data_IF_612374647656
#
_entry.id   IF_612374647656
#
_cell.length_a   1.000
_cell.length_b   1.000
_cell.length_c   1.000
_cell.angle_alpha   90.00
_cell.angle_beta   90.00
_cell.angle_gamma   90.00
#
_symmetry.space_group_name_H-M   'P 1'
#
loop_
_entity.id
_entity.type
_entity.pdbx_description
1 polymer ?
#
# COMPACT_ATOMS: atom_id res chain seq x y z
N UNK A 1 27.85 -52.44 36.81
CA UNK A 1 26.94 -52.63 36.52
C UNK A 1 26.32 -50.48 36.99
N UNK A 2 26.28 -50.09 35.60
CA UNK A 2 26.11 -48.29 35.53
C UNK A 2 25.12 -48.60 34.38
N UNK A 3 23.32 -48.49 35.26
CA UNK A 3 22.24 -47.56 34.97
C UNK A 3 22.27 -46.07 33.94
N UNK A 4 22.01 -46.73 32.17
CA UNK A 4 21.72 -45.20 31.94
C UNK A 4 20.53 -44.64 32.43
N UNK A 5 20.04 -43.57 32.28
CA UNK A 5 19.22 -42.95 32.03
C UNK A 5 18.34 -42.00 31.07
N UNK A 6 17.87 -42.51 30.62
CA UNK A 6 17.32 -41.95 28.71
C UNK A 6 16.58 -40.71 29.53
N UNK A 7 16.89 -39.86 28.97
CA UNK A 7 16.12 -38.27 29.14
C UNK A 7 15.33 -38.05 27.99
N UNK A 8 14.10 -38.48 28.09
CA UNK A 8 12.85 -37.62 26.62
C UNK A 8 12.69 -36.70 26.59
N UNK A 9 13.58 -35.30 25.66
CA UNK A 9 12.84 -34.49 25.76
C UNK A 9 11.89 -34.17 25.18
N UNK A 10 10.73 -33.54 25.77
CA UNK A 10 9.70 -33.72 25.28
C UNK A 10 9.48 -31.79 24.40
N UNK A 11 9.09 -32.43 23.27
CA UNK A 11 8.91 -31.20 22.60
C UNK A 11 7.91 -30.35 22.49
N UNK A 12 7.35 -29.63 23.10
CA UNK A 12 6.00 -28.72 23.21
C UNK A 12 5.86 -27.91 21.84
N UNK A 13 4.95 -28.47 21.29
CA UNK A 13 4.07 -27.76 19.85
C UNK A 13 3.84 -26.74 20.30
N UNK A 14 3.75 -25.75 20.00
CA UNK A 14 3.05 -23.81 20.69
C UNK A 14 1.94 -24.25 18.88
N UNK A 15 0.67 -24.45 19.80
CA UNK A 15 -0.45 -24.33 18.98
C UNK A 15 -0.45 -22.82 18.45
N UNK A 16 -0.41 -22.86 17.53
CA UNK A 16 -1.08 -21.60 16.59
C UNK A 16 -2.37 -21.44 16.48
N UNK A 17 -2.92 -20.70 17.67
CA UNK A 17 -4.22 -20.15 17.80
C UNK A 17 -5.08 -20.27 16.41
N UNK A 18 -6.09 -20.51 16.33
CA UNK A 18 -7.20 -21.39 15.17
C UNK A 18 -7.41 -19.47 14.46
N UNK A 19 -7.09 -19.36 13.35
CA UNK A 19 -7.88 -18.07 12.34
C UNK A 19 -8.76 -18.49 13.30
N UNK A 20 -10.27 -17.38 13.41
CA UNK A 20 -11.48 -17.78 13.18
C UNK A 20 -11.96 -17.18 11.90
N UNK A 21 -12.88 -18.51 11.82
CA UNK A 21 -13.45 -19.24 10.71
C UNK A 21 -14.55 -18.39 10.15
N UNK A 22 -15.03 -17.22 11.33
CA UNK A 22 -16.33 -16.37 11.20
C UNK A 22 -16.22 -15.92 9.75
N UNK A 23 -17.34 -16.07 9.01
CA UNK A 23 -17.21 -15.52 7.44
C UNK A 23 -17.63 -13.91 7.83
N UNK A 24 -17.19 -12.88 7.25
CA UNK A 24 -16.59 -11.43 7.61
C UNK A 24 -17.99 -11.10 6.89
N UNK A 25 -18.35 -10.02 7.38
CA UNK A 25 -19.44 -8.91 7.02
C UNK A 25 -18.77 -8.01 6.27
N UNK A 26 -19.30 -7.57 4.93
CA UNK A 26 -18.85 -7.06 3.96
C UNK A 26 -18.66 -5.22 4.62
N UNK A 27 -17.57 -4.46 4.84
CA UNK A 27 -17.66 -3.63 4.98
C UNK A 27 -17.25 -3.21 6.66
N UNK A 28 -17.19 -4.68 7.14
CA UNK A 28 -16.70 -4.44 8.52
C UNK A 28 -15.22 -4.29 8.57
N UNK A 29 -14.98 -2.94 10.42
CA UNK A 29 -13.69 -2.62 10.58
C UNK A 29 -13.19 -3.52 11.39
N UNK A 30 -12.08 -4.35 11.31
CA UNK A 30 -11.72 -4.85 12.09
C UNK A 30 -10.12 -4.91 12.58
N UNK A 31 -9.79 -4.74 13.82
CA UNK A 31 -7.75 -5.61 14.60
C UNK A 31 -7.43 -6.50 14.06
N UNK A 32 -6.69 -6.33 13.17
CA UNK A 32 -5.46 -7.42 12.98
C UNK A 32 -4.18 -7.83 13.77
N UNK A 33 -3.67 -8.94 13.52
CA UNK A 33 -2.65 -9.08 14.15
C UNK A 33 -1.47 -9.65 12.63
N UNK A 34 -0.88 -8.33 13.27
CA UNK A 34 0.37 -8.19 11.99
C UNK A 34 1.39 -8.14 12.70
N UNK A 35 2.17 -9.29 12.27
CA UNK A 35 3.35 -9.12 12.44
C UNK A 35 4.80 -8.74 11.64
N UNK A 36 5.42 -7.14 12.00
CA UNK A 36 6.74 -7.10 11.68
C UNK A 36 7.30 -7.44 12.02
N UNK A 37 9.14 -7.52 11.21
CA UNK A 37 10.08 -7.33 11.49
C UNK A 37 10.87 -6.84 13.09
N UNK A 38 10.33 -5.52 13.39
CA UNK A 38 10.15 -5.14 14.31
C UNK A 38 9.48 -5.20 15.40
N UNK A 39 8.38 -6.55 15.60
CA UNK A 39 7.45 -7.27 16.51
C UNK A 39 6.41 -6.29 16.02
N UNK A 40 5.13 -6.78 16.91
CA UNK A 40 3.52 -6.44 16.38
C UNK A 40 3.56 -4.96 15.78
N UNK A 41 2.96 -5.30 14.60
CA UNK A 41 1.86 -3.95 13.93
C UNK A 41 1.06 -3.37 14.17
N UNK A 42 0.00 -2.34 14.19
CA UNK A 42 -1.24 -2.17 15.18
C UNK A 42 -1.64 -2.09 13.13
N UNK A 43 -2.78 -2.64 12.93
CA UNK A 43 -3.01 -3.24 11.54
C UNK A 43 -5.16 -2.78 12.03
N UNK A 44 -5.89 -2.34 10.99
CA UNK A 44 -6.82 -2.20 10.69
C UNK A 44 -7.48 -2.83 9.45
N UNK A 45 -8.00 -3.81 9.55
CA UNK A 45 -8.85 -4.48 8.42
C UNK A 45 -10.25 -3.84 7.70
N UNK A 46 -10.35 -3.27 6.81
CA UNK A 46 -11.85 -3.30 6.38
C UNK A 46 -12.13 -4.45 5.19
N UNK A 47 -12.96 -5.63 5.61
CA UNK A 47 -13.33 -6.72 5.43
C UNK A 47 -13.96 -6.14 3.71
N UNK A 48 -13.89 -6.54 2.46
CA UNK A 48 -14.22 -6.36 1.34
C UNK A 48 -15.24 -7.65 0.59
N UNK A 49 -15.35 -7.51 -0.31
CA UNK A 49 -16.53 -8.45 -0.82
C UNK A 49 -16.01 -10.17 -1.16
N UNK A 50 -16.54 -11.09 -0.86
CA UNK A 50 -16.17 -12.26 -1.07
C UNK A 50 -15.25 -12.37 -2.23
N UNK A 51 -15.90 -12.19 -3.01
CA UNK A 51 -15.18 -12.25 -4.82
C UNK A 51 -14.58 -11.24 -5.35
N UNK A 52 -13.76 -10.22 -4.59
CA UNK A 52 -13.02 -9.20 -5.03
C UNK A 52 -11.83 -9.34 -5.91
N UNK A 53 -11.71 -8.62 -6.64
CA UNK A 53 -10.43 -9.63 -7.80
C UNK A 53 -8.95 -9.31 -7.21
N UNK A 54 -8.89 -7.92 -6.20
CA UNK A 54 -7.74 -7.72 -5.75
C UNK A 54 -7.98 -7.45 -3.72
N UNK A 55 -6.98 -7.54 -3.23
CA UNK A 55 -6.44 -6.61 -1.81
C UNK A 55 -5.44 -5.84 -2.17
N UNK A 56 -6.05 -4.56 -0.82
CA UNK A 56 -5.22 -3.31 -0.49
C UNK A 56 -4.56 -3.32 0.71
N UNK A 57 -3.09 -3.19 0.43
CA UNK A 57 -2.49 -2.20 1.21
C UNK A 57 -2.80 -0.51 1.42
N UNK A 58 -2.95 0.04 2.39
CA UNK A 58 -1.96 1.30 2.51
C UNK A 58 -1.53 1.88 3.52
N UNK A 59 -0.41 2.82 3.00
CA UNK A 59 0.94 2.74 3.68
C UNK A 59 0.44 4.84 4.41
N UNK A 60 0.71 5.23 5.74
CA UNK A 60 0.59 6.26 6.43
C UNK A 60 1.87 7.19 5.65
N UNK A 61 1.95 8.30 6.01
CA UNK A 61 2.85 9.28 5.84
C UNK A 61 3.54 9.40 7.05
N UNK A 62 4.78 9.94 7.15
CA UNK A 62 6.01 10.05 7.96
C UNK A 62 5.78 9.93 9.95
N UNK A 63 5.87 8.91 10.36
CA UNK A 63 6.00 9.19 11.94
C UNK A 63 5.80 10.22 12.68
N UNK A 64 7.25 10.22 12.61
CA UNK A 64 7.48 12.05 13.26
C UNK A 64 6.82 13.29 12.81
N UNK A 65 6.19 13.10 11.58
CA UNK A 65 5.14 14.24 10.97
C UNK A 65 3.82 13.94 11.84
N UNK A 66 3.71 13.35 12.82
CA UNK A 66 2.32 12.69 13.20
C UNK A 66 1.39 11.62 12.22
N UNK A 67 2.24 11.31 11.18
CA UNK A 67 1.31 10.26 10.27
C UNK A 67 1.00 8.92 11.21
N UNK A 68 -0.05 8.41 10.84
CA UNK A 68 -0.96 7.57 11.62
C UNK A 68 -1.82 7.00 10.08
N UNK A 69 -2.35 5.32 10.48
CA UNK A 69 -3.31 5.01 9.74
C UNK A 69 -4.50 5.53 9.72
N UNK A 70 -4.94 6.71 10.52
CA UNK A 70 -5.85 7.88 10.39
C UNK A 70 -5.93 8.71 9.98
N UNK A 71 -4.77 9.05 9.34
CA UNK A 71 -4.73 10.25 8.09
C UNK A 71 -6.00 11.02 7.14
N UNK A 72 -6.19 10.83 7.22
CA UNK A 72 -6.87 11.98 6.70
C UNK A 72 -7.04 11.65 4.88
N UNK A 73 -5.83 11.71 4.48
CA UNK A 73 -5.35 11.40 2.98
C UNK A 73 -5.45 9.58 3.08
N UNK A 74 -4.79 9.06 3.93
CA UNK A 74 -5.18 7.53 3.97
C UNK A 74 -6.50 6.82 4.29
N UNK A 75 -7.42 7.63 4.93
CA UNK A 75 -9.02 7.38 5.76
C UNK A 75 -9.62 7.69 4.11
N UNK A 76 -9.52 9.06 3.33
CA UNK A 76 -9.93 9.14 2.32
C UNK A 76 -9.38 8.31 0.87
N UNK A 77 -8.08 7.31 0.71
CA UNK A 77 -7.77 6.88 -0.05
C UNK A 77 -8.39 5.24 0.06
N UNK A 78 -8.72 5.11 1.03
CA UNK A 78 -8.89 3.43 1.92
C UNK A 78 -10.65 3.32 1.49
N UNK A 79 -11.20 4.87 1.89
CA UNK A 79 -12.59 4.40 0.89
C UNK A 79 -12.92 4.54 -0.35
N UNK A 80 -11.82 5.23 -1.05
CA UNK A 80 -12.07 4.34 -2.93
C UNK A 80 -12.02 2.77 -2.98
N UNK A 81 -11.43 2.46 -2.61
CA UNK A 81 -10.65 0.98 -2.83
C UNK A 81 -12.03 0.06 -1.69
N UNK A 82 -12.28 0.26 -0.58
CA UNK A 82 -13.46 0.01 -0.09
C UNK A 82 -15.12 0.00 -1.12
N UNK A 83 -15.51 1.11 -1.87
CA UNK A 83 -15.98 1.81 -2.84
C UNK A 83 -15.36 0.57 -4.21
N UNK A 84 -15.16 -0.12 -3.84
CA UNK A 84 -14.61 -1.06 -5.61
C UNK A 84 -14.76 -2.32 -4.69
N UNK A 85 -15.13 -2.73 -3.64
CA UNK A 85 -15.39 -3.65 -2.91
C UNK A 85 -14.31 -4.82 -2.41
N UNK A 86 -13.04 -3.75 -2.26
CA UNK A 86 -11.59 -4.92 -2.60
C UNK A 86 -11.67 -4.65 -0.47
N UNK A 87 -11.10 -5.65 -0.17
CA UNK A 87 -10.62 -6.01 1.55
C UNK A 87 -8.94 -4.54 1.29
N UNK A 88 -9.33 -3.85 2.63
CA UNK A 88 -8.36 -2.67 2.87
C UNK A 88 -7.70 -3.01 3.94
N UNK A 89 -6.23 -3.07 3.95
CA UNK A 89 -5.82 -3.10 5.28
C UNK A 89 -4.57 -1.75 5.45
N UNK A 90 -4.90 -1.37 6.53
CA UNK A 90 -4.14 -0.06 6.90
C UNK A 90 -3.06 -0.94 8.28
N UNK A 91 -2.08 -0.11 8.36
CA UNK A 91 -1.04 -0.59 9.37
C UNK A 91 -0.34 0.93 9.84
N UNK A 92 -0.34 1.20 11.39
CA UNK A 92 1.02 1.96 11.64
C UNK A 92 2.48 1.39 11.40
N UNK A 93 2.93 2.07 11.01
CA UNK A 93 4.67 1.61 10.71
C UNK A 93 5.11 1.38 12.16
N UNK A 94 5.94 0.39 12.38
CA UNK A 94 6.93 0.24 13.55
C UNK A 94 7.19 1.79 14.70
N UNK A 95 6.89 1.98 15.45
CA UNK A 95 7.05 3.01 16.94
C UNK A 95 6.22 3.97 16.75
N UNK A 96 4.95 3.73 15.69
CA UNK A 96 3.82 4.59 15.96
C UNK A 96 3.00 4.29 16.46
N UNK A 97 1.73 5.08 17.06
CA UNK A 97 1.05 4.28 17.77
C UNK A 97 0.75 3.22 19.04
N UNK A 98 0.05 1.90 18.64
CA UNK A 98 0.43 0.73 19.18
C UNK A 98 1.51 -0.38 18.29
N UNK A 99 1.87 0.23 17.54
CA UNK A 99 2.86 -0.57 16.82
C UNK A 99 4.58 -0.59 17.25
N UNK A 100 4.82 -1.92 17.58
CA UNK A 100 5.92 -1.99 18.26
C UNK A 100 7.48 -1.58 17.79
N UNK A 101 8.71 -1.31 18.34
CA UNK A 101 9.83 -1.21 17.39
C UNK A 101 10.12 0.45 17.82
N UNK A 102 10.77 0.52 16.92
CA UNK A 102 11.07 2.25 16.82
C UNK A 102 11.60 2.35 15.08
N UNK A 103 10.82 4.12 14.99
CA UNK A 103 11.43 4.35 13.34
C UNK A 103 12.41 4.88 13.19
N UNK A 104 13.23 4.56 11.84
CA UNK A 104 14.47 4.60 11.43
C UNK A 104 14.89 5.57 10.25
N UNK A 105 13.20 5.36 9.14
CA UNK A 105 13.46 5.62 7.98
C UNK A 105 13.59 5.16 6.88
N UNK A 106 13.90 3.78 7.35
CA UNK A 106 14.51 2.90 5.94
C UNK A 106 13.80 1.28 6.12
N UNK A 107 14.03 0.79 7.66
CA UNK A 107 13.59 -0.43 7.68
C UNK A 107 11.84 -0.61 7.58
N UNK A 108 11.47 0.51 7.60
CA UNK A 108 9.49 0.46 7.46
C UNK A 108 9.54 -0.36 6.01
N UNK A 109 10.28 -0.66 5.22
CA UNK A 109 10.03 -1.26 3.61
C UNK A 109 9.63 -2.69 4.40
N UNK A 110 10.54 -3.00 5.54
CA UNK A 110 10.06 -4.48 5.75
C UNK A 110 8.70 -4.58 6.61
N UNK A 111 8.23 -3.17 7.15
CA UNK A 111 6.76 -3.91 7.53
C UNK A 111 5.84 -3.63 6.79
N UNK A 112 5.48 -2.91 5.69
CA UNK A 112 5.31 -2.78 4.21
C UNK A 112 4.90 -3.94 3.73
N UNK A 113 6.04 -4.83 3.50
CA UNK A 113 6.59 -5.87 2.97
C UNK A 113 5.27 -7.53 4.14
N UNK A 114 6.10 -6.77 5.50
CA UNK A 114 4.66 -7.94 6.56
C UNK A 114 3.28 -8.03 6.03
N UNK A 115 2.94 -6.95 5.60
CA UNK A 115 1.15 -6.13 5.61
C UNK A 115 0.91 -6.97 3.98
N UNK A 116 1.80 -7.13 3.43
CA UNK A 116 1.79 -7.54 1.68
C UNK A 116 1.55 -9.09 1.79
N UNK A 117 2.81 -9.37 2.38
CA UNK A 117 2.77 -11.31 3.27
C UNK A 117 1.51 -11.38 3.72
N UNK A 118 0.98 -10.83 4.35
CA UNK A 118 -0.41 -11.22 5.55
C UNK A 118 -1.62 -10.89 4.54
N UNK A 119 -1.76 -10.26 3.46
CA UNK A 119 -2.96 -9.93 2.39
C UNK A 119 -2.64 -11.03 1.54
N UNK A 120 -1.44 -11.61 1.41
CA UNK A 120 -1.57 -12.55 0.29
C UNK A 120 -1.84 -13.85 1.00
N UNK A 121 -1.38 -14.30 2.24
CA UNK A 121 -1.79 -15.62 2.86
C UNK A 121 -3.50 -15.42 3.04
N UNK A 122 -4.03 -14.08 3.04
CA UNK A 122 -5.17 -14.39 4.01
C UNK A 122 -6.17 -14.46 2.75
N UNK A 123 -5.79 -13.79 1.58
CA UNK A 123 -6.73 -13.65 0.29
C UNK A 123 -6.62 -14.32 -0.52
N UNK A 124 -5.25 -14.62 -0.56
CA UNK A 124 -4.55 -15.56 -1.90
C UNK A 124 -4.63 -15.02 -2.97
N UNK A 125 -4.91 -13.51 -3.31
CA UNK A 125 -5.36 -12.51 -4.42
C UNK A 125 -4.07 -11.15 -4.76
N UNK A 126 -3.95 -10.93 -6.07
CA UNK A 126 -3.00 -10.05 -6.54
C UNK A 126 -3.51 -8.80 -5.60
N UNK A 127 -2.59 -7.91 -5.65
CA UNK A 127 -2.13 -6.77 -4.54
C UNK A 127 -2.27 -5.53 -5.37
N UNK A 128 -3.31 -4.67 -5.15
CA UNK A 128 -3.24 -3.04 -5.79
C UNK A 128 -2.95 -2.23 -4.33
N UNK A 129 -1.65 -1.79 -3.87
CA UNK A 129 -1.10 -1.03 -3.10
C UNK A 129 -1.21 0.48 -3.32
N UNK A 130 -1.72 1.26 -1.83
CA UNK A 130 -1.17 2.71 -2.45
C UNK A 130 -0.53 3.55 -0.93
N UNK A 131 -0.05 4.24 -0.92
CA UNK A 131 0.51 4.70 0.12
C UNK A 131 0.37 6.83 -0.11
N UNK A 132 0.50 7.04 1.09
CA UNK A 132 0.63 8.43 1.18
C UNK A 132 1.97 8.97 1.81
N UNK A 133 2.82 10.24 0.90
CA UNK A 133 4.03 10.88 1.73
C UNK A 133 4.94 9.76 1.72
N UNK A 134 5.78 9.39 3.18
CA UNK A 134 6.72 8.72 3.25
C UNK A 134 5.97 7.46 3.04
N UNK A 135 4.97 6.78 3.10
CA UNK A 135 4.42 6.16 3.09
C UNK A 135 4.13 5.55 1.40
N UNK A 136 3.88 6.03 0.49
CA UNK A 136 4.43 6.35 -1.06
C UNK A 136 6.04 5.84 -1.07
N UNK A 137 6.43 6.51 -0.53
CA UNK A 137 8.18 5.92 -0.92
C UNK A 137 8.44 4.40 -0.33
N UNK A 138 7.93 4.45 0.71
CA UNK A 138 8.00 2.86 1.47
C UNK A 138 7.62 1.99 0.41
N UNK A 139 6.32 2.50 0.45
CA UNK A 139 5.05 1.34 -0.33
C UNK A 139 5.88 0.88 -1.49
N UNK A 140 5.99 2.21 -2.23
CA UNK A 140 6.81 1.58 -3.84
C UNK A 140 7.99 0.82 -3.76
N UNK A 141 8.78 1.03 -2.70
CA UNK A 141 9.95 0.00 -2.66
C UNK A 141 10.01 -0.92 -2.33
N UNK A 142 8.66 -1.20 -1.31
CA UNK A 142 8.45 -3.21 -0.98
C UNK A 142 7.72 -3.63 -2.27
N UNK A 143 6.67 -2.46 -3.14
CA UNK A 143 5.85 -3.49 -3.75
C UNK A 143 6.83 -3.73 -5.42
N UNK A 144 7.75 -2.60 -5.47
CA UNK A 144 8.53 -3.01 -6.82
C UNK A 144 9.15 -4.29 -6.73
N UNK A 145 9.48 -5.10 -5.46
CA UNK A 145 10.42 -6.33 -5.24
C UNK A 145 9.62 -7.47 -4.76
N UNK A 146 8.10 -6.95 -4.85
CA UNK A 146 6.77 -8.02 -4.52
C UNK A 146 6.07 -8.57 -5.91
N UNK A 147 6.05 -10.05 -6.29
CA UNK A 147 5.21 -10.25 -7.46
C UNK A 147 4.10 -10.22 -7.65
N UNK A 148 3.40 -10.37 -6.05
CA UNK A 148 2.05 -10.26 -5.77
C UNK A 148 1.24 -9.08 -6.42
N UNK A 149 2.23 -8.10 -6.26
CA UNK A 149 1.60 -6.50 -6.16
C UNK A 149 1.69 -6.34 -7.66
N UNK A 150 0.43 -5.63 -8.28
CA UNK A 150 -0.16 -5.55 -9.51
C UNK A 150 -0.57 -4.23 -9.76
N UNK A 151 -0.40 -3.30 -8.63
CA UNK A 151 -0.64 -2.09 -9.07
C UNK A 151 -0.13 -0.72 -7.80
N UNK A 152 0.46 0.09 -7.79
CA UNK A 152 0.33 0.98 -7.08
C UNK A 152 0.08 2.90 -7.06
N UNK A 153 -0.77 3.23 -6.33
CA UNK A 153 -1.05 4.75 -6.29
C UNK A 153 -0.66 5.50 -5.02
N UNK A 154 0.88 6.10 -5.50
CA UNK A 154 1.70 7.18 -4.93
C UNK A 154 0.64 8.37 -4.67
N UNK A 155 0.16 9.11 -3.32
CA UNK A 155 -0.28 10.02 -3.46
C UNK A 155 0.32 11.11 -2.39
N UNK A 156 0.91 12.25 -2.98
CA UNK A 156 2.04 13.14 -2.72
C UNK A 156 3.40 12.24 -2.06
N UNK A 157 4.22 11.83 -3.53
CA UNK A 157 5.35 11.01 -2.98
C UNK A 157 6.42 12.37 -2.98
N UNK A 158 7.29 12.31 -1.74
CA UNK A 158 8.28 12.97 -1.88
C UNK A 158 9.34 13.10 -2.76
N UNK A 159 9.62 14.36 -3.29
CA UNK A 159 11.10 13.93 -3.56
C UNK A 159 11.98 14.95 -2.74
N UNK A 160 11.65 15.79 -2.09
CA UNK A 160 12.61 16.58 -1.12
C UNK A 160 11.79 16.24 0.34
N UNK A 161 13.01 16.50 1.30
CA UNK A 161 12.09 16.84 2.87
C UNK A 161 13.43 17.73 3.06
N UNK A 162 13.03 18.49 4.63
CA UNK A 162 14.02 18.63 5.44
C UNK A 162 15.33 17.31 5.67
N UNK A 163 16.63 17.06 5.73
CA UNK A 163 17.45 16.51 6.24
C UNK A 163 17.00 15.19 5.66
N UNK A 164 16.52 15.08 4.61
CA UNK A 164 16.43 13.63 3.38
C UNK A 164 16.39 13.81 2.13
N UNK A 165 17.35 13.42 1.32
CA UNK A 165 17.29 13.41 -0.70
C UNK A 165 15.99 11.68 -0.57
N UNK A 166 15.08 12.35 -1.24
CA UNK A 166 14.53 10.98 -1.79
C UNK A 166 14.81 10.49 -3.15
N UNK A 167 15.30 9.15 -3.20
CA UNK A 167 15.42 8.78 -4.28
C UNK A 167 15.07 7.74 -5.01
N UNK A 168 14.75 7.10 -6.28
CA UNK A 168 13.41 6.28 -7.00
C UNK A 168 14.21 5.03 -7.81
N UNK A 169 15.83 4.80 -7.68
CA UNK A 169 16.55 3.88 -9.38
C UNK A 169 15.34 2.65 -9.48
N UNK A 170 14.88 2.39 -8.23
CA UNK A 170 14.02 0.81 -8.36
C UNK A 170 13.00 1.33 -9.24
N UNK A 171 12.88 2.19 -9.52
CA UNK A 171 11.23 2.12 -10.24
C UNK A 171 11.19 1.74 -11.85
N UNK A 172 13.16 2.21 -12.67
CA UNK A 172 12.96 1.66 -14.07
C UNK A 172 12.57 0.14 -13.65
N UNK A 173 12.91 -1.09 -13.08
CA UNK A 173 12.68 -2.01 -13.08
C UNK A 173 11.21 -2.20 -12.88
N UNK A 174 10.31 -1.29 -12.11
CA UNK A 174 8.87 -1.56 -11.52
C UNK A 174 8.09 -1.55 -12.93
N UNK A 175 7.92 -2.90 -13.24
CA UNK A 175 6.66 -3.01 -14.35
C UNK A 175 5.11 -2.48 -14.28
N UNK A 176 4.75 -3.06 -12.93
CA UNK A 176 2.92 -2.56 -13.11
C UNK A 176 2.91 -0.90 -13.13
N UNK A 177 1.33 -1.78 -13.20
CA UNK A 177 0.78 0.18 -12.97
C UNK A 177 1.38 1.26 -12.04
N UNK A 178 1.53 2.12 -12.56
CA UNK A 178 1.86 3.07 -11.33
C UNK A 178 1.52 4.69 -11.56
N UNK A 179 0.34 5.07 -10.39
CA UNK A 179 -0.39 6.47 -10.59
C UNK A 179 0.71 7.04 -9.58
N UNK A 180 1.55 8.86 -10.21
CA UNK A 180 1.92 10.00 -8.81
C UNK A 180 0.68 10.50 -9.33
N UNK A 181 -0.14 11.03 -7.84
CA UNK A 181 -1.08 11.81 -8.00
C UNK A 181 -0.41 12.71 -6.88
N UNK A 182 -0.68 13.99 -6.87
CA UNK A 182 0.71 15.04 -5.97
C UNK A 182 -0.84 16.39 -6.61
N UNK A 183 -1.17 17.17 -5.58
CA UNK A 183 -0.89 18.57 -5.64
C UNK A 183 0.24 19.39 -6.96
N UNK A 184 -0.51 20.06 -7.45
CA UNK A 184 0.46 21.11 -8.37
C UNK A 184 1.14 22.42 -7.61
N UNK A 185 0.65 22.49 -5.85
CA UNK A 185 1.50 23.50 -4.83
C UNK A 185 1.65 22.45 -3.69
N UNK A 186 2.54 21.08 -4.39
CA UNK A 186 2.77 20.30 -3.13
C UNK A 186 4.67 20.63 -3.17
N UNK A 187 4.75 21.67 -1.63
CA UNK A 187 6.20 21.38 -1.38
C UNK A 187 7.13 20.74 -0.71
N UNK A 188 6.63 19.18 -1.15
CA UNK A 188 7.55 17.92 -0.28
C UNK A 188 8.02 17.57 -2.14
N UNK A 189 7.02 17.89 -2.93
CA UNK A 189 6.94 17.21 -4.01
C UNK A 189 6.84 18.51 -5.10
N UNK A 190 7.85 19.26 -5.81
CA UNK A 190 7.81 20.27 -6.39
C UNK A 190 7.77 19.47 -8.10
N UNK A 191 6.60 20.31 -8.76
CA UNK A 191 6.19 19.66 -10.18
C UNK A 191 7.52 18.99 -10.70
N UNK A 192 8.47 19.71 -11.43
CA UNK A 192 9.80 19.27 -12.24
C UNK A 192 10.53 18.25 -11.63
N UNK A 193 10.40 18.26 -10.24
CA UNK A 193 11.35 16.98 -9.78
C UNK A 193 10.41 16.06 -9.56
N UNK A 194 9.07 16.11 -9.42
CA UNK A 194 8.17 15.01 -9.34
C UNK A 194 8.22 14.39 -10.97
N UNK A 195 7.63 15.18 -11.92
CA UNK A 195 7.99 14.79 -13.23
C UNK A 195 9.49 13.98 -14.05
N UNK A 196 10.74 14.38 -13.34
CA UNK A 196 11.67 13.55 -13.29
C UNK A 196 11.76 12.72 -13.05
N UNK A 197 11.05 12.15 -11.72
CA UNK A 197 10.84 10.83 -11.20
C UNK A 197 10.09 10.23 -11.78
N UNK A 198 8.69 10.66 -12.45
CA UNK A 198 8.38 9.82 -12.96
C UNK A 198 8.38 9.51 -14.40
N UNK A 199 9.05 10.48 -14.96
CA UNK A 199 10.17 9.77 -16.35
C UNK A 199 11.26 8.69 -16.17
N UNK A 200 11.68 9.17 -15.36
CA UNK A 200 12.84 7.61 -14.62
C UNK A 200 12.01 6.45 -14.84
N UNK A 201 10.76 5.96 -14.39
CA UNK A 201 10.37 5.31 -13.54
C UNK A 201 9.80 4.39 -15.43
N UNK A 202 9.69 3.11 -15.05
CA UNK A 202 9.24 1.79 -16.09
C UNK A 202 7.43 2.27 -16.40
N UNK A 203 6.77 1.95 -17.60
CA UNK A 203 5.50 1.73 -18.34
C UNK A 203 4.92 0.82 -17.51
N UNK A 204 3.60 0.35 -17.25
CA UNK A 204 2.95 1.72 -17.69
C UNK A 204 3.11 3.02 -16.42
N UNK A 205 2.62 3.95 -16.72
CA UNK A 205 3.03 4.67 -15.24
C UNK A 205 1.81 6.10 -15.74
N UNK A 206 1.96 7.14 -14.87
CA UNK A 206 0.89 8.12 -14.57
C UNK A 206 1.11 8.98 -14.28
N UNK A 207 1.46 10.54 -14.52
CA UNK A 207 0.93 11.76 -13.56
C UNK A 207 0.01 12.70 -13.61
N UNK A 208 -0.97 12.60 -12.62
CA UNK A 208 -1.93 13.44 -12.16
C UNK A 208 -1.89 14.59 -11.31
N UNK A 209 -1.81 15.52 -11.88
CA UNK A 209 -1.93 16.67 -10.81
C UNK A 209 -3.13 17.31 -10.33
N UNK A 210 -3.35 17.57 -9.12
CA UNK A 210 -4.71 18.18 -8.44
C UNK A 210 -4.61 19.72 -8.58
N UNK A 211 -5.47 20.66 -9.56
CA UNK A 211 -5.01 21.91 -9.38
C UNK A 211 -5.13 22.66 -8.26
N UNK A 212 -4.27 23.51 -7.50
CA UNK A 212 -4.71 24.63 -6.34
C UNK A 212 -4.58 23.71 -5.11
N UNK A 213 -3.92 22.23 -5.21
CA UNK A 213 -3.83 21.21 -4.09
C UNK A 213 -2.76 21.37 -3.08
N UNK A 214 -2.10 21.39 -2.16
CA UNK A 214 -1.07 21.48 -1.35
C UNK A 214 -0.70 19.89 -0.92
N UNK A 215 0.30 19.50 -0.46
CA UNK A 215 1.05 18.20 -0.10
C UNK A 215 -0.37 17.41 0.24
N UNK A 216 -1.03 18.04 1.34
CA UNK A 216 -2.16 17.26 2.21
C UNK A 216 -3.53 17.26 1.53
N UNK A 217 -3.71 17.64 0.11
CA UNK A 217 -4.60 17.86 -0.61
C UNK A 217 -5.96 18.31 0.17
N UNK A 218 -5.55 19.74 1.00
CA UNK A 218 -6.08 20.70 2.07
C UNK A 218 -7.48 20.78 1.02
N UNK A 219 -8.58 20.69 1.17
CA UNK A 219 -10.09 21.02 0.98
C UNK A 219 -10.08 20.86 -0.58
N UNK A 220 -9.52 19.65 -1.09
CA UNK A 220 -9.51 18.76 -2.27
C UNK A 220 -9.47 17.07 -2.68
N UNK A 221 -9.48 16.77 -0.55
CA UNK A 221 -10.21 15.34 -0.34
C UNK A 221 -10.49 14.49 -1.72
N UNK A 222 -11.75 15.01 -2.02
CA UNK A 222 -12.79 14.64 -2.85
C UNK A 222 -12.47 14.62 -4.21
N UNK A 223 -11.61 15.86 -4.71
CA UNK A 223 -11.00 15.44 -5.71
C UNK A 223 -10.06 14.31 -6.44
N UNK A 224 -9.04 14.44 -4.86
CA UNK A 224 -8.06 13.29 -4.93
C UNK A 224 -9.08 11.68 -5.09
N UNK A 225 -9.89 11.61 -4.34
CA UNK A 225 -10.70 10.17 -4.27
C UNK A 225 -11.72 10.20 -5.67
N UNK A 226 -12.42 11.07 -6.37
CA UNK A 226 -12.77 10.53 -7.93
C UNK A 226 -11.17 10.49 -8.66
N UNK A 227 -10.37 11.44 -8.90
CA UNK A 227 -9.33 11.01 -9.61
C UNK A 227 -8.70 9.60 -9.29
N UNK A 228 -8.54 9.22 -8.19
CA UNK A 228 -7.81 7.76 -7.94
C UNK A 228 -8.95 6.51 -8.18
N UNK A 229 -10.04 6.83 -7.73
CA UNK A 229 -11.54 6.09 -8.49
C UNK A 229 -11.13 5.97 -9.87
N UNK A 230 -11.19 7.03 -10.45
CA UNK A 230 -10.91 6.69 -12.18
C UNK A 230 -10.12 5.93 -12.86
N UNK A 231 -8.56 6.35 -12.08
CA UNK A 231 -7.89 5.56 -12.48
C UNK A 231 -7.42 4.33 -12.15
N UNK A 232 -7.97 3.47 -10.92
CA UNK A 232 -8.77 2.14 -10.77
C UNK A 232 -9.49 1.67 -11.01
N UNK A 233 -10.67 2.04 -11.50
CA UNK A 233 -11.44 1.37 -12.59
C UNK A 233 -11.15 1.08 -14.05
N UNK A 234 -10.33 2.07 -14.65
CA UNK A 234 -9.69 2.42 -15.73
C UNK A 234 -8.91 0.89 -16.28
N UNK A 235 -7.91 1.33 -14.57
CA UNK A 235 -6.49 0.19 -14.82
C UNK A 235 -6.53 -1.14 -14.63
N UNK A 236 -7.72 -1.28 -13.27
CA UNK A 236 -7.73 -2.69 -12.95
C UNK A 236 -9.42 -2.86 -13.28
N UNK A 237 -9.70 -3.31 -13.92
CA UNK A 237 -11.55 -3.47 -14.62
C UNK A 237 -11.88 -4.65 -13.43
N UNK A 238 -13.31 -4.59 -12.74
CA UNK A 238 -14.37 -5.67 -12.15
C UNK A 238 -13.26 -6.90 -13.05
N UNK A 239 -13.50 -8.19 -12.02
CA UNK A 239 -13.14 -9.58 -12.61
C UNK A 239 -14.87 -10.03 -13.23
N UNK A 240 -14.47 -9.89 -14.71
CA UNK A 240 -15.34 -10.83 -15.79
C UNK A 240 -16.00 -9.75 -17.08
N UNK A 241 -14.81 -8.13 -17.27
CA UNK A 241 -15.50 -7.68 -18.23
C UNK A 241 -13.61 -7.62 -18.99
N UNK A 242 -14.01 -8.54 -20.72
CA UNK A 242 -12.67 -8.60 -20.84
C UNK A 242 -11.92 -7.48 -21.44
N UNK A 243 -10.78 -6.82 -21.22
CA UNK A 243 -10.39 -5.35 -21.70
C UNK A 243 -10.97 -5.77 -23.03
N UNK A 244 -11.54 -4.98 -23.34
CA UNK A 244 -11.88 -4.93 -25.34
C UNK A 244 -10.38 -3.98 -25.80
N UNK A 245 -9.90 -5.02 -26.53
CA UNK A 245 -8.32 -4.38 -27.46
C UNK A 245 -8.67 -3.03 -28.17
N UNK A 246 -8.10 -2.40 -28.03
CA UNK A 246 -8.06 -1.45 -29.00
C UNK A 246 -7.35 -1.68 -30.07
N UNK A 247 -8.22 -1.98 -31.08
CA UNK A 247 -7.56 -1.93 -32.42
C UNK A 247 -7.51 -0.89 -32.58
N UNK A 248 -5.84 -0.70 -32.42
CA UNK A 248 -5.62 0.75 -33.04
C UNK A 248 -5.72 0.35 -35.00
N UNK A 249 -6.93 1.03 -35.15
CA UNK A 249 -6.85 0.81 -36.68
C UNK A 249 -6.30 1.84 -37.42
N UNK A 250 -5.32 1.64 -37.68
CA UNK A 250 -4.53 2.00 -38.36
C UNK A 250 -4.61 3.06 -39.55
N UNK A 251 -4.69 3.84 -40.32
CA UNK A 251 -5.76 4.95 -41.41
C UNK A 251 -4.82 4.17 -42.45
N UNK A 252 -5.11 3.62 -43.10
CA UNK A 252 -4.80 3.30 -44.61
C UNK A 252 -4.90 4.07 -45.48
N UNK A 253 -4.19 5.33 -45.84
CA UNK A 253 -3.91 6.07 -47.12
C UNK A 253 -4.46 7.54 -46.63
#
# INVERSE_FOLDING_TARGET
MASSANKSILIETTESSPISDTPAIPGSIQSVDLNGPAGRLEALLNEGHPEAPYATLICHPHPLGGGTMHNKVVYHAAKVFQGLGWPVLRFNFRGTGLSEGSHDGRAEVGDVRAGLDWLTNRYNRPIVAAGFSFGAAMGLKACCSTPETQGFAALGLPTHAEGRDYTYPYLAGCIFPKLFLSGDRDQYAPIGQLRAVTESASEPKELLLIQDADHFFSGKLIEMQSTLNDWLRRIFPAAGKPLESSTLESPVR
#
